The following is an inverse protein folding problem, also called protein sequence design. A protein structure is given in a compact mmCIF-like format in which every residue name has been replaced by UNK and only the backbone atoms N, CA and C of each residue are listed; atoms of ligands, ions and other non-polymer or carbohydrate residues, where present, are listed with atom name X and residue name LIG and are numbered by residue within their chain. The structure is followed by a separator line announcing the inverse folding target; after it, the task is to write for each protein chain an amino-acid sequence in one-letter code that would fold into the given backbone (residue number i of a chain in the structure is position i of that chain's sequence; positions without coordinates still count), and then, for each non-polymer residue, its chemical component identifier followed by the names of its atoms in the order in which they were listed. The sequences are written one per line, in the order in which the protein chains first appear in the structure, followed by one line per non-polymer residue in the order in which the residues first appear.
data_IF_198444304707
#
_entry.id   IF_198444304707
#
_cell.length_a   1.000
_cell.length_b   1.000
_cell.length_c   1.000
_cell.angle_alpha   90.00
_cell.angle_beta   90.00
_cell.angle_gamma   90.00
#
_symmetry.space_group_name_H-M   'P 1'
#
loop_
_entity.id
_entity.type
_entity.pdbx_description
1 polymer ?
#
# COMPACT_ATOMS: atom_id res chain seq x y z
N UNK A 1 21.68 19.79 8.60
CA UNK A 1 22.49 19.55 7.25
C UNK A 1 21.64 18.36 6.45
N UNK A 2 21.18 18.30 5.31
CA UNK A 2 20.84 17.11 4.55
C UNK A 2 21.76 16.07 4.49
N UNK A 3 21.31 14.73 4.66
CA UNK A 3 22.04 13.64 4.18
C UNK A 3 22.16 13.14 2.89
N UNK A 4 23.00 12.42 2.46
CA UNK A 4 23.36 12.14 1.11
C UNK A 4 21.63 11.66 0.55
N UNK A 5 21.15 10.74 0.99
CA UNK A 5 20.09 10.48 0.52
C UNK A 5 18.83 11.63 0.40
N UNK A 6 18.75 12.22 1.06
CA UNK A 6 18.02 13.31 1.38
C UNK A 6 18.37 14.11 -0.14
N UNK A 7 19.78 14.44 -0.38
CA UNK A 7 20.18 14.90 -1.41
C UNK A 7 19.74 14.48 -2.93
N UNK A 8 19.97 13.17 -2.90
CA UNK A 8 18.98 12.32 -3.72
C UNK A 8 17.92 12.44 -4.35
N UNK A 9 17.40 11.93 -3.50
CA UNK A 9 15.71 12.27 -3.68
C UNK A 9 15.29 13.67 -4.51
N UNK A 10 15.96 14.91 -4.14
CA UNK A 10 15.44 15.98 -4.81
C UNK A 10 16.34 16.45 -5.96
N UNK A 11 17.81 16.13 -6.16
CA UNK A 11 18.25 16.42 -7.09
C UNK A 11 18.11 15.05 -8.16
N UNK A 12 17.66 14.12 -8.07
CA UNK A 12 18.26 13.20 -8.82
C UNK A 12 16.92 12.53 -9.89
N UNK A 13 16.99 11.93 -10.76
CA UNK A 13 15.59 10.68 -11.31
C UNK A 13 15.96 9.37 -10.70
N UNK A 14 14.57 9.04 -11.25
CA UNK A 14 14.77 7.70 -10.78
C UNK A 14 16.09 6.35 -10.96
N UNK A 15 16.16 6.35 -12.11
CA UNK A 15 17.16 5.58 -12.46
C UNK A 15 18.35 5.78 -11.43
N UNK A 16 18.84 7.02 -11.31
CA UNK A 16 20.20 7.29 -10.78
C UNK A 16 19.45 7.42 -8.70
N UNK A 17 18.29 7.28 -8.44
CA UNK A 17 18.08 7.31 -7.07
C UNK A 17 18.00 5.72 -6.83
N UNK A 18 17.35 4.86 -7.39
CA UNK A 18 17.70 3.13 -7.34
C UNK A 18 18.97 3.08 -7.37
N UNK A 19 19.80 3.29 -8.18
CA UNK A 19 21.16 2.93 -8.54
C UNK A 19 22.07 3.50 -6.92
N UNK A 20 21.74 4.51 -6.07
CA UNK A 20 22.48 4.74 -5.30
C UNK A 20 21.38 4.11 -3.86
N UNK A 21 20.60 3.94 -4.13
CA UNK A 21 19.93 2.83 -3.04
C UNK A 21 20.65 1.21 -2.95
N UNK A 22 20.88 0.82 -4.01
CA UNK A 22 21.25 -0.33 -4.60
C UNK A 22 22.89 -0.31 -4.08
N UNK A 23 23.40 0.49 -4.32
CA UNK A 23 25.17 0.51 -4.29
C UNK A 23 25.34 1.11 -2.72
N UNK A 24 23.82 1.36 -1.81
CA UNK A 24 24.35 2.00 -0.54
C UNK A 24 23.36 1.66 0.32
N UNK A 25 23.74 0.26 1.52
CA UNK A 25 22.60 -0.50 2.24
C UNK A 25 21.97 0.21 3.17
N UNK A 26 23.19 0.99 3.71
CA UNK A 26 22.78 1.98 5.35
C UNK A 26 21.47 3.51 4.58
N UNK A 27 21.92 3.32 3.17
CA UNK A 27 20.64 4.54 2.92
C UNK A 27 19.43 3.47 2.70
N UNK A 28 19.29 2.52 2.53
CA UNK A 28 17.98 2.07 2.19
C UNK A 28 16.99 1.61 3.85
N UNK A 29 18.00 1.20 4.53
CA UNK A 29 17.53 1.41 5.98
C UNK A 29 17.18 2.77 6.52
N UNK A 30 18.16 4.05 6.08
CA UNK A 30 17.44 5.48 6.51
C UNK A 30 16.03 5.75 5.21
N UNK A 31 16.34 5.17 4.28
CA UNK A 31 14.82 5.34 3.89
C UNK A 31 13.66 5.18 4.46
N UNK A 32 13.82 3.84 5.16
CA UNK A 32 12.79 3.21 5.57
C UNK A 32 12.35 4.27 6.79
N UNK A 33 13.27 5.08 7.31
CA UNK A 33 13.07 5.51 8.63
C UNK A 33 12.39 6.80 7.90
N UNK A 34 12.91 7.58 7.32
CA UNK A 34 12.26 8.45 6.65
C UNK A 34 11.37 8.37 6.20
N UNK A 35 10.75 7.60 5.45
CA UNK A 35 9.25 7.34 5.11
C UNK A 35 8.33 6.95 5.91
N UNK A 36 8.37 6.92 7.04
CA UNK A 36 7.64 7.06 8.16
C UNK A 36 7.47 8.09 8.76
N UNK A 37 8.69 9.41 8.69
CA UNK A 37 8.78 10.88 9.37
C UNK A 37 7.56 12.16 8.57
N UNK A 38 7.20 13.19 9.17
CA UNK A 38 6.57 13.70 8.37
C UNK A 38 7.65 15.20 7.64
N UNK A 39 8.91 14.46 7.15
CA UNK A 39 9.60 15.31 6.58
C UNK A 39 9.92 15.77 5.38
N UNK A 40 8.90 16.23 5.10
CA UNK A 40 8.42 17.19 3.64
C UNK A 40 9.69 17.60 2.76
N UNK A 41 9.88 16.88 1.39
CA UNK A 41 9.17 15.71 0.37
C UNK A 41 9.87 14.62 0.72
N UNK A 42 11.01 14.59 1.92
CA UNK A 42 11.60 13.61 1.36
C UNK A 42 11.12 12.37 2.01
N UNK A 43 10.34 12.43 3.38
CA UNK A 43 9.44 11.09 3.67
C UNK A 43 8.40 10.61 2.51
N UNK A 44 7.75 11.03 1.44
CA UNK A 44 6.89 10.88 0.54
C UNK A 44 7.20 10.15 -0.70
N UNK A 45 8.59 10.89 -0.76
CA UNK A 45 9.81 10.01 -1.72
C UNK A 45 10.53 9.08 -1.66
N UNK A 46 10.77 8.85 0.07
CA UNK A 46 11.81 7.66 0.15
C UNK A 46 10.47 6.70 0.19
N UNK A 47 9.62 6.93 0.44
CA UNK A 47 8.35 5.70 0.52
C UNK A 47 8.07 5.22 -0.71
N UNK A 48 8.30 6.44 -1.74
CA UNK A 48 7.89 6.20 -3.34
C UNK A 48 9.77 5.14 -3.92
N UNK A 49 10.52 5.75 -3.56
CA UNK A 49 11.86 5.11 -3.69
C UNK A 49 11.44 3.25 -3.39
N UNK A 50 11.40 3.40 -2.46
CA UNK A 50 11.50 1.90 -1.43
C UNK A 50 10.18 0.93 -2.47
N UNK A 51 9.22 1.42 -2.53
CA UNK A 51 8.50 0.53 -3.24
C UNK A 51 9.12 0.33 -4.72
N UNK A 52 9.65 1.28 -5.20
CA UNK A 52 10.18 1.11 -6.53
C UNK A 52 11.10 0.37 -6.69
N UNK A 53 12.06 -0.24 -6.16
CA UNK A 53 13.49 -0.70 -5.73
C UNK A 53 13.64 -2.33 -5.03
N UNK A 54 12.37 -2.40 -4.23
CA UNK A 54 12.10 -3.35 -3.16
C UNK A 54 11.82 -4.58 -3.95
N UNK A 55 12.41 -5.67 -3.44
CA UNK A 55 11.66 -7.16 -3.56
C UNK A 55 9.94 -7.66 -3.19
N UNK A 56 9.55 -8.51 -3.81
CA UNK A 56 8.25 -9.06 -3.31
C UNK A 56 8.96 -9.70 -2.12
N UNK A 57 8.02 -9.04 -0.79
CA UNK A 57 8.47 -9.86 0.51
C UNK A 57 9.95 -9.61 0.88
N UNK A 58 10.37 -8.14 0.97
CA UNK A 58 11.66 -7.75 1.11
C UNK A 58 12.00 -7.90 2.56
N UNK A 59 12.84 -8.40 2.47
CA UNK A 59 13.56 -8.86 3.82
C UNK A 59 13.89 -7.58 5.08
N UNK A 60 14.49 -6.47 4.23
CA UNK A 60 14.56 -5.03 5.00
C UNK A 60 14.00 -4.85 5.57
N UNK A 61 12.45 -4.59 4.68
CA UNK A 61 11.26 -4.02 5.56
C UNK A 61 10.43 -4.42 6.26
N UNK A 62 11.03 -6.15 6.41
CA UNK A 62 9.95 -7.16 7.56
C UNK A 62 10.03 -6.82 8.68
N UNK A 63 10.73 -6.17 9.36
CA UNK A 63 11.03 -6.04 10.84
C UNK A 63 10.32 -4.65 11.24
N UNK A 64 10.25 -3.32 9.79
CA UNK A 64 9.15 -2.48 9.87
C UNK A 64 7.72 -2.24 9.78
N UNK A 65 7.26 -3.57 9.18
CA UNK A 65 5.75 -3.43 9.04
C UNK A 65 4.16 -3.15 9.65
N UNK A 66 5.29 -3.10 10.83
CA UNK A 66 4.11 -2.57 12.07
C UNK A 66 4.45 -1.48 11.88
N UNK A 67 5.48 -0.86 12.17
CA UNK A 67 5.62 0.79 12.22
C UNK A 67 5.56 2.04 11.06
N UNK A 68 5.39 0.90 9.76
CA UNK A 68 4.69 1.59 8.94
C UNK A 68 3.30 1.37 8.62
N UNK A 69 2.68 0.43 9.41
CA UNK A 69 1.46 0.50 9.52
C UNK A 69 0.55 1.68 10.34
N UNK A 70 1.45 1.46 11.62
CA UNK A 70 1.07 2.78 12.78
C UNK A 70 1.11 4.12 12.04
N UNK A 71 2.10 4.74 11.21
CA UNK A 71 2.85 5.65 10.52
C UNK A 71 1.01 6.38 9.27
N UNK A 72 0.67 5.19 8.91
CA UNK A 72 -0.16 5.67 7.50
C UNK A 72 -0.77 6.32 8.05
N UNK A 73 -2.15 6.97 8.96
CA UNK A 73 -3.32 7.12 9.33
C UNK A 73 -3.17 8.96 9.31
N UNK A 74 -1.99 9.13 9.93
CA UNK A 74 -1.26 10.30 9.45
C UNK A 74 -1.23 11.14 8.54
N UNK A 75 -0.66 10.52 7.81
CA UNK A 75 -0.22 10.66 6.74
C UNK A 75 -1.28 11.66 5.33
N UNK A 76 -0.45 12.41 4.95
CA UNK A 76 -1.53 13.27 3.58
C UNK A 76 -1.24 11.57 2.27
N UNK A 77 -2.83 11.92 1.51
CA UNK A 77 -3.53 10.95 0.95
C UNK A 77 -2.05 10.92 -0.05
N UNK A 78 -0.63 11.45 -1.00
CA UNK A 78 -0.18 10.83 -1.73
C UNK A 78 0.93 9.85 -0.77
N UNK A 79 1.25 10.23 0.63
CA UNK A 79 2.63 9.46 1.43
C UNK A 79 1.58 8.07 2.01
N UNK A 80 0.26 8.10 2.02
CA UNK A 80 -0.73 7.01 2.74
C UNK A 80 -0.28 6.34 1.56
N UNK A 81 -0.82 6.91 0.28
CA UNK A 81 -0.69 5.56 -0.88
C UNK A 81 0.97 5.08 -1.35
N UNK A 82 1.86 5.60 -1.16
CA UNK A 82 2.82 5.33 -1.07
C UNK A 82 3.26 4.22 -0.15
N UNK A 83 2.79 4.55 1.13
CA UNK A 83 3.25 3.44 2.18
C UNK A 83 2.49 2.25 2.06
N UNK A 84 0.99 2.30 1.62
CA UNK A 84 0.56 1.15 1.33
C UNK A 84 1.18 0.36 0.29
N UNK A 85 1.38 0.93 -1.00
CA UNK A 85 2.41 0.17 -2.05
C UNK A 85 3.30 -0.50 -1.50
N UNK A 86 3.86 0.07 -0.44
CA UNK A 86 5.09 -1.24 0.20
C UNK A 86 4.86 -2.30 1.06
N UNK A 87 3.65 -2.20 1.55
CA UNK A 87 2.71 -3.27 2.33
C UNK A 87 2.04 -4.03 1.34
N UNK A 88 1.64 -3.65 0.26
CA UNK A 88 0.99 -4.68 -0.96
C UNK A 88 1.98 -5.60 -1.23
N UNK A 89 3.29 -5.31 -0.93
CA UNK A 89 4.16 -6.32 -1.90
C UNK A 89 4.63 -7.19 -0.71
N UNK A 90 4.44 -6.97 0.52
CA UNK A 90 5.05 -7.38 2.00
C UNK A 90 3.93 -8.77 1.90
N UNK A 91 4.65 -9.68 2.62
CA UNK A 91 3.87 -10.97 3.19
C UNK A 91 3.41 -10.15 4.52
N UNK A 92 2.18 -9.76 4.90
CA UNK A 92 1.65 -9.22 6.06
C UNK A 92 1.33 -10.47 7.25
N UNK A 93 2.10 -10.59 7.93
CA UNK A 93 2.09 -11.86 9.57
C UNK A 93 0.17 -11.57 9.95
N UNK A 94 -0.16 -12.81 10.14
CA UNK A 94 -1.66 -13.00 10.78
C UNK A 94 -1.90 -11.93 11.76
N UNK A 95 -1.09 -11.21 12.45
CA UNK A 95 -1.23 -10.73 13.79
C UNK A 95 -1.37 -9.21 13.54
N UNK A 96 -0.81 -8.74 11.94
CA UNK A 96 -0.87 -7.58 11.94
C UNK A 96 -2.04 -7.29 10.50
N UNK A 97 -2.93 -8.52 9.66
CA UNK A 97 -3.44 -8.70 8.82
C UNK A 97 -5.04 -8.04 9.36
N UNK A 98 -5.82 -8.26 10.40
CA UNK A 98 -7.07 -7.87 10.69
C UNK A 98 -6.36 -5.61 10.81
N UNK A 99 -5.41 -5.62 11.45
CA UNK A 99 -5.61 -4.17 12.18
C UNK A 99 -4.88 -3.06 10.57
N UNK A 100 -4.15 -3.97 9.75
CA UNK A 100 -3.87 -3.25 8.32
C UNK A 100 -5.33 -3.43 7.31
N UNK A 101 -6.29 -4.04 7.58
CA UNK A 101 -7.62 -4.58 6.69
C UNK A 101 -8.67 -3.20 7.42
N UNK A 102 -8.75 -2.84 8.78
CA UNK A 102 -9.75 -2.17 9.23
C UNK A 102 -8.93 -0.51 8.79
N UNK A 103 -7.54 -0.27 8.72
CA UNK A 103 -7.15 0.98 8.60
C UNK A 103 -7.37 1.16 7.01
N UNK A 104 -7.17 0.34 6.15
CA UNK A 104 -7.61 0.19 4.50
C UNK A 104 -8.96 0.75 4.51
N UNK A 105 -9.52 -0.14 4.99
CA UNK A 105 -11.33 0.15 5.33
C UNK A 105 -11.36 1.83 5.59
N UNK A 106 -11.16 2.41 6.91
CA UNK A 106 -11.24 3.31 6.90
C UNK A 106 -10.74 4.32 5.94
N UNK A 107 -9.79 4.27 4.97
CA UNK A 107 -9.19 4.87 4.30
C UNK A 107 -9.99 4.84 3.08
N UNK A 108 -10.63 3.37 2.77
CA UNK A 108 -11.63 3.35 1.64
C UNK A 108 -12.99 3.77 1.61
N UNK A 109 -13.80 4.41 2.81
CA UNK A 109 -15.33 4.33 2.88
C UNK A 109 -15.29 6.11 3.41
N UNK A 110 -13.52 6.66 3.32
CA UNK A 110 -13.45 8.53 3.25
C UNK A 110 -13.67 8.77 1.60
N UNK A 111 -14.85 8.74 1.72
CA UNK A 111 -15.32 9.10 0.08
C UNK A 111 -14.84 10.45 -0.90
N UNK A 112 -14.47 11.55 -0.27
CA UNK A 112 -13.58 12.54 -0.14
C UNK A 112 -11.98 12.12 -0.59
N UNK A 113 -11.35 11.21 0.01
CA UNK A 113 -9.92 10.69 -0.44
C UNK A 113 -9.93 10.59 -1.71
N UNK A 114 -8.51 10.85 -1.92
CA UNK A 114 -7.96 11.10 -3.69
C UNK A 114 -8.28 9.58 -4.06
N UNK A 115 -8.72 9.05 -4.85
CA UNK A 115 -9.05 8.09 -5.71
C UNK A 115 -7.92 6.89 -5.62
N UNK A 116 -6.97 7.48 -5.75
CA UNK A 116 -5.69 6.82 -5.89
C UNK A 116 -5.59 5.92 -4.83
N UNK A 117 -5.49 7.22 -3.91
CA UNK A 117 -5.10 6.28 -2.30
C UNK A 117 -6.65 5.03 -1.92
N UNK A 118 -7.61 5.86 -1.77
CA UNK A 118 -8.90 4.35 -1.85
C UNK A 118 -8.41 3.27 -2.44
N UNK A 119 -8.37 3.44 -4.20
CA UNK A 119 -7.70 2.05 -5.09
C UNK A 119 -6.80 1.14 -4.31
N UNK A 120 -5.69 1.95 -4.14
CA UNK A 120 -4.59 1.30 -3.11
C UNK A 120 -5.35 0.48 -1.64
N UNK A 121 -5.62 0.79 -1.15
CA UNK A 121 -6.32 0.07 -0.17
C UNK A 121 -7.09 -0.62 -0.31
N UNK A 122 -7.53 -0.53 -1.33
CA UNK A 122 -8.81 -1.72 -1.74
C UNK A 122 -7.76 -3.07 -2.29
N UNK A 123 -6.98 -2.70 -2.82
CA UNK A 123 -5.91 -3.54 -3.26
C UNK A 123 -5.53 -4.14 -1.91
N UNK A 124 -5.18 -3.64 -0.77
CA UNK A 124 -4.70 -4.33 0.64
C UNK A 124 -5.73 -5.12 0.91
N UNK A 125 -6.65 -4.71 1.02
CA UNK A 125 -7.58 -5.34 1.68
C UNK A 125 -8.30 -6.50 0.64
N UNK A 126 -8.24 -6.36 -0.56
CA UNK A 126 -8.10 -7.78 -1.28
C UNK A 126 -7.06 -8.64 -1.12
N UNK A 127 -5.80 -8.54 -1.43
CA UNK A 127 -4.82 -9.37 -1.26
C UNK A 127 -5.15 -10.09 0.28
N UNK A 128 -5.32 -9.33 1.37
CA UNK A 128 -5.85 -10.10 2.91
C UNK A 128 -7.17 -10.84 2.79
N UNK A 129 -7.84 -10.37 2.15
CA UNK A 129 -9.35 -11.33 2.30
C UNK A 129 -9.48 -12.12 0.81
N UNK A 130 -8.14 -12.67 0.16
CA UNK A 130 -7.80 -13.76 -0.54
C UNK A 130 -6.94 -14.73 0.80
N UNK A 131 -6.55 -14.60 1.21
CA UNK A 131 -6.40 -15.40 2.36
C UNK A 131 -7.36 -15.90 2.93
N UNK A 132 -8.60 -15.06 3.11
CA UNK A 132 -9.30 -15.27 4.29
C UNK A 132 -11.18 -15.22 3.47
N UNK A 133 -11.71 -16.46 2.92
CA UNK A 133 -12.53 -16.67 2.24
C UNK A 133 -13.78 -15.93 2.83
N UNK A 134 -13.84 -16.01 3.86
CA UNK A 134 -14.77 -15.85 4.94
C UNK A 134 -15.29 -14.07 5.45
N UNK A 135 -14.20 -13.04 4.72
CA UNK A 135 -14.30 -12.28 4.67
C UNK A 135 -14.55 -11.35 3.40
N UNK A 136 -15.44 -12.45 2.18
CA UNK A 136 -15.57 -12.29 0.74
C UNK A 136 -17.04 -11.22 1.32
N UNK A 137 -17.64 -11.94 1.65
CA UNK A 137 -18.84 -10.77 2.04
C UNK A 137 -18.83 -9.23 1.99
N UNK A 138 -17.64 -8.89 3.60
CA UNK A 138 -17.15 -7.64 3.98
C UNK A 138 -17.15 -7.32 2.68
N UNK A 139 -15.95 -7.66 1.68
CA UNK A 139 -15.20 -6.84 0.09
C UNK A 139 -16.89 -6.67 -0.30
N UNK A 140 -17.51 -7.20 -0.47
CA UNK A 140 -18.83 -6.89 -1.48
C UNK A 140 -19.60 -5.69 -1.00
N UNK A 141 -19.54 -5.66 0.32
CA UNK A 141 -20.32 -4.31 0.46
C UNK A 141 -19.30 -3.12 0.31
N UNK A 142 -17.97 -3.27 0.40
CA UNK A 142 -17.33 -2.96 0.37
C UNK A 142 -17.56 -1.82 -1.08
N UNK A 143 -18.09 -2.65 -2.20
CA UNK A 143 -17.74 -2.40 -3.44
C UNK A 143 -19.40 -1.80 -4.02
N UNK A 144 -20.60 -1.38 -2.93
CA UNK A 144 -21.64 -1.15 -2.99
C UNK A 144 -21.37 0.51 -3.89
N UNK A 145 -22.10 0.73 -4.72
CA UNK A 145 -22.59 2.38 -5.25
C UNK A 145 -22.02 3.36 -4.48
N UNK A 146 -22.49 3.77 -3.11
CA UNK A 146 -21.92 4.76 -2.76
C UNK A 146 -20.57 4.58 -2.20
N UNK A 147 -19.59 3.82 -1.97
CA UNK A 147 -18.44 3.90 -2.35
C UNK A 147 -17.52 4.05 -3.73
N UNK A 148 -17.98 4.18 -5.01
CA UNK A 148 -18.05 3.98 -6.14
C UNK A 148 -18.21 5.30 -6.81
N UNK A 149 -18.86 5.97 -6.40
CA UNK A 149 -20.03 6.86 -7.13
C UNK A 149 -18.91 8.22 -7.05
N UNK A 150 -18.22 8.20 -6.21
CA UNK A 150 -17.08 9.60 -6.10
C UNK A 150 -15.69 9.29 -6.64
N UNK A 151 -15.82 8.43 -7.34
CA UNK A 151 -14.55 7.47 -8.34
C UNK A 151 -14.09 8.02 -9.60
N UNK A 152 -13.32 8.21 -10.19
CA UNK A 152 -12.85 8.86 -11.78
C UNK A 152 -13.46 7.70 -12.64
N UNK A 153 -13.71 7.85 -13.62
CA UNK A 153 -14.21 6.66 -14.91
C UNK A 153 -12.94 5.69 -14.51
N UNK A 154 -12.00 6.00 -14.67
CA UNK A 154 -10.42 5.23 -14.88
C UNK A 154 -10.68 4.12 -13.65
N UNK A 155 -10.14 4.79 -12.56
CA UNK A 155 -10.58 4.23 -11.52
C UNK A 155 -11.47 2.73 -11.42
N UNK A 156 -12.57 3.67 -11.42
CA UNK A 156 -14.03 2.84 -11.30
C UNK A 156 -14.04 1.18 -11.80
N UNK A 157 -13.27 1.85 -13.56
CA UNK A 157 -12.97 0.61 -14.51
C UNK A 157 -11.97 -0.67 -13.76
N UNK A 158 -10.85 -0.03 -13.10
CA UNK A 158 -9.99 -0.91 -12.24
C UNK A 158 -10.24 -1.38 -11.60
N UNK A 159 -11.53 -0.65 -10.59
CA UNK A 159 -12.36 -1.68 -9.76
C UNK A 159 -13.06 -2.68 -10.16
N UNK A 160 -13.68 -2.41 -11.11
CA UNK A 160 -14.75 -3.72 -11.45
C UNK A 160 -14.32 -4.73 -12.28
N UNK A 161 -12.70 -4.45 -12.50
CA UNK A 161 -12.10 -5.58 -13.39
C UNK A 161 -11.74 -5.78 -11.66
N UNK A 162 -11.10 -5.75 -10.91
CA UNK A 162 -10.94 -6.58 -9.39
C UNK A 162 -11.70 -7.30 -8.66
N UNK A 163 -12.88 -6.84 -8.46
CA UNK A 163 -14.19 -7.37 -8.46
C UNK A 163 -14.26 -8.92 -8.63
N UNK A 164 -13.97 -8.50 -10.18
CA UNK A 164 -14.46 -9.48 -11.38
C UNK A 164 -13.63 -11.20 -10.59
N UNK A 165 -12.08 -10.79 -10.72
CA UNK A 165 -11.48 -11.59 -10.45
C UNK A 165 -11.24 -11.67 -8.67
N UNK A 166 -11.30 -11.32 -7.45
CA UNK A 166 -11.40 -11.83 -6.73
C UNK A 166 -13.18 -12.56 -6.71
N UNK A 167 -13.55 -12.22 -7.08
CA UNK A 167 -15.01 -13.25 -6.59
C UNK A 167 -15.12 -14.47 -7.55
N UNK A 168 -14.11 -14.54 -8.75
CA UNK A 168 -14.09 -15.74 -9.73
C UNK A 168 -13.55 -16.49 -8.46
N UNK A 169 -12.65 -15.90 -8.38
CA UNK A 169 -11.40 -16.78 -7.24
C UNK A 169 -11.93 -17.85 -6.24
N UNK A 170 -12.67 -16.93 -5.51
CA UNK A 170 -13.31 -17.28 -4.31
C UNK A 170 -14.56 -18.23 -4.48
N UNK A 171 -15.13 -17.81 -5.26
CA UNK A 171 -16.40 -19.68 -5.99
C UNK A 171 -15.46 -20.54 -6.17
N UNK A 172 -14.30 -20.74 -6.83
CA UNK A 172 -13.49 -22.01 -7.17
C UNK A 172 -13.25 -22.18 -5.66
N UNK A 173 -13.03 -21.60 -4.66
CA UNK A 173 -12.66 -22.18 -3.62
C UNK A 173 -13.20 -22.50 -3.09
N UNK A 174 -14.84 -21.98 -2.74
CA UNK A 174 -15.82 -22.40 -1.67
C UNK A 174 -16.00 -23.83 -2.48
N UNK A 175 -15.66 -24.16 -3.62
CA UNK A 175 -16.55 -25.58 -4.33
C UNK A 175 -15.58 -26.92 -4.03
N UNK A 176 -14.02 -26.08 -3.77
CA UNK A 176 -12.88 -27.03 -3.25
C UNK A 176 -13.17 -27.79 -2.31
N UNK A 177 -13.60 -27.02 -1.19
CA UNK A 177 -13.87 -27.29 0.47
C UNK A 177 -14.63 -27.47 0.75
N UNK A 178 -16.26 -27.39 0.01
CA UNK A 178 -17.20 -28.78 0.21
C UNK A 178 -17.30 -29.52 -0.73
#
# INVERSE_FOLDING_TARGET
MQTKLEQTLIKFYKHEMISFLKSNPKAFEEAIKLAMTDKQPFAWRSAWLLWSCMEVNDKRIRKHIKSIIDSIETKKDGHQRELLKILSKMEIKKDYEGYLFDLCMDLWEQIDKDPSVRMTALKVMIKIANKHPQIANEIKFLLQDHYLDTLSPGVRKAITRIEKDFFKSNKVNTQINN
#
